data_IF_535669175923
#
_entry.id   IF_535669175923
#
_cell.length_a   1.000
_cell.length_b   1.000
_cell.length_c   1.000
_cell.angle_alpha   90.00
_cell.angle_beta   90.00
_cell.angle_gamma   90.00
#
_symmetry.space_group_name_H-M   'P 1'
#
loop_
_entity.id
_entity.type
_entity.pdbx_description
1 polymer ?
#
# COMPACT_ATOMS: atom_id res chain seq x y z
N UNK A 1 19.70 9.77 19.68
CA UNK A 1 18.41 8.92 19.81
C UNK A 1 18.16 8.23 18.31
N UNK A 2 18.41 7.29 18.29
CA UNK A 2 17.79 6.35 16.99
C UNK A 2 16.74 6.68 16.53
N UNK A 3 16.12 7.55 15.49
CA UNK A 3 15.29 7.85 14.95
C UNK A 3 14.98 6.01 13.96
N UNK A 4 13.96 5.67 15.12
CA UNK A 4 13.03 4.53 14.58
C UNK A 4 12.00 4.94 13.62
N UNK A 5 11.11 4.52 12.69
CA UNK A 5 10.14 4.72 12.25
C UNK A 5 8.83 4.30 13.54
N UNK A 6 7.84 4.76 13.93
CA UNK A 6 6.54 4.51 14.93
C UNK A 6 5.72 3.17 13.97
N UNK A 7 5.54 3.44 13.42
CA UNK A 7 4.93 2.50 12.36
C UNK A 7 6.40 1.61 11.66
N UNK A 8 5.68 0.65 10.54
CA UNK A 8 6.57 -0.22 9.76
C UNK A 8 8.10 -0.04 10.28
N UNK A 9 8.65 -0.20 11.17
CA UNK A 9 9.71 -0.10 11.89
C UNK A 9 10.66 -0.92 11.11
N UNK A 10 10.40 -2.17 11.34
CA UNK A 10 11.54 -3.16 10.19
C UNK A 10 10.86 -3.47 8.73
N UNK A 11 11.61 -3.37 7.78
CA UNK A 11 11.03 -3.81 6.59
C UNK A 11 12.77 -4.20 6.03
N UNK A 12 12.38 -4.49 4.78
CA UNK A 12 13.14 -4.99 3.84
C UNK A 12 12.91 -3.99 2.40
N UNK A 13 14.59 -3.51 1.49
CA UNK A 13 14.10 -2.67 0.47
C UNK A 13 15.27 -3.22 -0.90
N UNK A 14 14.47 -2.86 -2.13
CA UNK A 14 15.17 -3.21 -2.82
C UNK A 14 15.59 -2.08 -4.24
N UNK A 15 16.19 -1.92 -4.66
CA UNK A 15 16.59 -0.89 -5.93
C UNK A 15 16.14 -1.81 -7.09
N UNK A 16 15.98 -0.86 -7.95
CA UNK A 16 14.80 -1.38 -9.31
C UNK A 16 15.07 -0.39 -10.96
N UNK A 17 14.17 -0.46 -11.53
CA UNK A 17 13.93 0.26 -12.90
C UNK A 17 12.01 0.37 -12.33
N UNK A 18 11.10 1.67 -12.30
CA UNK A 18 9.70 1.63 -13.40
C UNK A 18 10.03 1.99 -14.54
N UNK A 19 9.69 0.60 -15.40
CA UNK A 19 10.03 0.69 -17.15
C UNK A 19 8.08 1.18 -16.85
N UNK A 20 7.97 2.28 -17.46
CA UNK A 20 6.17 2.56 -18.28
C UNK A 20 6.05 1.74 -19.49
N UNK A 21 5.06 1.48 -20.08
CA UNK A 21 4.58 0.92 -21.58
C UNK A 21 4.60 1.38 -22.42
N UNK A 22 5.47 1.32 -23.57
CA UNK A 22 5.38 1.86 -24.72
C UNK A 22 4.08 2.31 -25.25
N UNK A 23 2.93 1.97 -24.42
CA UNK A 23 2.04 2.47 -24.93
C UNK A 23 0.53 2.42 -23.87
N UNK A 24 0.21 3.51 -23.57
CA UNK A 24 -0.82 3.77 -22.40
C UNK A 24 -2.38 4.11 -22.65
N UNK A 25 -3.21 3.49 -23.02
CA UNK A 25 -4.19 3.41 -24.04
C UNK A 25 -5.44 4.28 -22.33
N UNK A 26 -5.68 5.63 -22.79
CA UNK A 26 -6.60 6.25 -22.50
C UNK A 26 -6.14 7.29 -21.28
N UNK A 27 -4.82 7.05 -21.18
CA UNK A 27 -4.21 8.22 -20.03
C UNK A 27 -3.64 9.52 -20.89
N UNK A 28 -4.27 10.57 -20.35
CA UNK A 28 -4.00 11.71 -20.97
C UNK A 28 -2.08 12.04 -20.79
N UNK A 29 -1.77 12.75 -21.59
CA UNK A 29 0.32 13.18 -21.67
C UNK A 29 0.30 13.83 -20.11
N UNK A 30 1.51 13.23 -19.50
CA UNK A 30 1.63 13.24 -18.17
C UNK A 30 3.42 13.36 -18.60
N UNK A 31 3.67 14.79 -17.63
CA UNK A 31 5.11 14.97 -17.63
C UNK A 31 6.24 13.63 -16.86
N UNK A 32 5.63 12.89 -15.59
CA UNK A 32 6.34 11.94 -15.35
C UNK A 32 5.81 10.39 -15.76
N UNK A 33 4.53 10.36 -16.22
CA UNK A 33 3.80 9.15 -16.74
C UNK A 33 3.60 9.25 -18.14
N UNK A 34 4.58 9.09 -18.70
CA UNK A 34 4.28 9.17 -20.53
C UNK A 34 5.04 8.05 -20.71
N UNK A 35 4.67 7.59 -22.13
CA UNK A 35 4.80 6.17 -22.48
C UNK A 35 6.25 5.55 -22.64
N UNK A 36 7.18 4.59 -22.74
CA UNK A 36 8.22 4.34 -22.91
C UNK A 36 9.23 4.71 -21.71
N UNK A 37 9.11 5.44 -20.78
CA UNK A 37 9.85 6.19 -19.51
C UNK A 37 10.22 5.34 -18.87
N UNK A 38 11.73 5.39 -18.33
CA UNK A 38 12.28 4.24 -17.12
C UNK A 38 13.02 5.28 -15.89
N UNK A 39 12.05 4.44 -14.65
CA UNK A 39 12.73 5.42 -13.38
C UNK A 39 13.43 4.79 -12.68
N UNK A 40 14.90 5.17 -11.65
CA UNK A 40 15.28 4.42 -10.82
C UNK A 40 14.28 4.14 -9.90
N UNK A 41 14.15 3.14 -9.16
CA UNK A 41 13.09 3.20 -8.23
C UNK A 41 13.61 2.62 -6.97
N UNK A 42 13.05 2.77 -5.86
CA UNK A 42 13.93 2.09 -4.50
C UNK A 42 11.94 1.36 -4.26
N UNK A 43 11.84 0.64 -3.55
CA UNK A 43 10.55 -0.39 -2.93
C UNK A 43 10.99 -0.47 -1.12
N UNK A 44 10.41 -0.50 -0.65
CA UNK A 44 10.64 -0.98 0.64
C UNK A 44 9.48 -1.52 0.81
N UNK A 45 9.54 -2.81 1.33
CA UNK A 45 8.22 -3.71 2.27
C UNK A 45 8.44 -3.24 3.69
N UNK A 46 7.14 -4.12 4.32
CA UNK A 46 7.11 -3.79 5.91
C UNK A 46 5.89 -4.20 6.40
N UNK A 47 6.01 -4.82 7.76
CA UNK A 47 5.04 -4.91 8.21
C UNK A 47 4.29 -3.73 8.95
N UNK A 48 3.54 -3.73 9.42
CA UNK A 48 2.88 -2.22 10.05
C UNK A 48 2.96 -1.90 11.60
N UNK A 49 2.22 -3.10 12.03
CA UNK A 49 2.65 -2.69 13.55
C UNK A 49 3.42 -4.01 14.16
N UNK A 50 3.69 -5.04 13.85
CA UNK A 50 4.49 -6.36 13.81
C UNK A 50 5.65 -6.21 13.21
N UNK A 51 6.41 -5.05 13.81
CA UNK A 51 7.61 -5.11 12.67
C UNK A 51 8.82 -6.32 13.33
N UNK A 52 8.34 -7.18 14.05
CA UNK A 52 9.62 -8.37 14.74
C UNK A 52 9.20 -9.60 14.41
N UNK A 53 8.23 -9.77 13.81
CA UNK A 53 7.56 -11.20 13.72
C UNK A 53 6.99 -11.34 12.38
N UNK A 54 7.24 -11.56 11.42
CA UNK A 54 6.48 -11.58 9.93
C UNK A 54 5.28 -12.79 9.96
N UNK A 55 5.51 -13.59 10.82
CA UNK A 55 4.42 -14.53 10.72
C UNK A 55 3.00 -14.22 11.47
N UNK A 56 2.93 -13.00 12.38
CA UNK A 56 1.53 -12.24 12.37
C UNK A 56 1.25 -12.24 11.76
N UNK A 57 -0.34 -12.00 11.84
CA UNK A 57 -1.00 -11.52 10.83
C UNK A 57 -1.51 -10.02 10.75
N UNK A 58 -1.24 -8.74 9.78
CA UNK A 58 -0.91 -7.51 9.53
C UNK A 58 -1.14 -7.00 8.76
N UNK A 59 -1.15 -5.83 8.37
CA UNK A 59 -1.02 -4.83 7.26
C UNK A 59 0.32 -4.78 6.76
N UNK A 60 0.57 -5.32 5.62
CA UNK A 60 1.64 -5.21 4.89
C UNK A 60 2.09 -3.77 4.29
N UNK A 61 2.92 -3.09 4.17
CA UNK A 61 2.90 -1.85 3.65
C UNK A 61 4.20 -1.87 2.11
N UNK A 62 3.94 -1.22 1.30
CA UNK A 62 4.84 -1.06 0.19
C UNK A 62 4.95 0.21 -0.13
N UNK A 63 6.83 0.88 0.30
CA UNK A 63 6.73 2.17 0.07
C UNK A 63 7.56 2.62 -1.49
N UNK A 64 7.09 2.86 -2.26
CA UNK A 64 8.17 3.43 -3.63
C UNK A 64 8.15 5.00 -3.61
N UNK A 65 9.88 4.94 -3.93
CA UNK A 65 10.13 6.07 -4.39
C UNK A 65 10.90 6.03 -5.78
N UNK A 66 10.36 7.26 -6.83
CA UNK A 66 10.39 7.18 -8.11
C UNK A 66 11.44 8.28 -8.13
N UNK A 67 12.82 8.31 -8.59
CA UNK A 67 14.01 9.17 -8.53
C UNK A 67 14.01 9.78 -9.93
N UNK A 68 14.60 10.54 -10.20
CA UNK A 68 14.86 11.38 -11.25
C UNK A 68 15.54 10.38 -12.49
N UNK A 69 14.72 10.53 -13.86
CA UNK A 69 16.23 9.87 -14.76
C UNK A 69 16.86 11.05 -15.38
N UNK A 70 17.41 11.94 -14.74
CA UNK A 70 18.33 13.05 -15.48
C UNK A 70 19.90 12.37 -14.26
N UNK A 71 20.86 12.61 -15.66
CA UNK A 71 21.78 11.69 -15.33
C UNK A 71 22.32 12.80 -13.98
N UNK A 72 23.08 12.22 -12.73
CA UNK A 72 23.84 12.38 -11.66
C UNK A 72 22.48 13.23 -10.53
N UNK A 73 21.28 13.11 -10.94
CA UNK A 73 20.57 13.59 -10.25
C UNK A 73 19.54 12.34 -9.69
N UNK A 74 19.41 11.91 -8.27
CA UNK A 74 19.43 11.22 -7.27
C UNK A 74 18.04 11.77 -6.16
N UNK A 75 17.80 13.08 -7.16
CA UNK A 75 16.18 13.24 -6.54
C UNK A 75 15.38 12.52 -6.23
N UNK A 76 14.25 12.73 -5.58
CA UNK A 76 12.70 12.11 -5.63
C UNK A 76 12.41 12.73 -6.29
N UNK A 77 11.11 12.31 -7.65
CA UNK A 77 9.88 12.50 -7.97
C UNK A 77 8.93 12.74 -7.55
N UNK A 78 8.41 11.44 -7.05
CA UNK A 78 7.50 10.84 -6.40
C UNK A 78 7.55 10.04 -4.97
N UNK A 79 7.39 10.01 -3.87
CA UNK A 79 6.96 9.25 -3.02
C UNK A 79 5.83 8.67 -2.68
N UNK A 80 5.33 7.43 -3.20
CA UNK A 80 4.14 6.49 -2.78
C UNK A 80 4.45 5.56 -1.57
N UNK A 81 3.15 5.89 -0.66
CA UNK A 81 3.15 4.70 0.58
C UNK A 81 1.75 3.90 -0.24
N UNK A 82 2.17 2.94 0.25
CA UNK A 82 1.12 1.83 -0.30
C UNK A 82 1.25 0.96 0.49
N UNK A 83 -0.58 0.30 0.94
CA UNK A 83 -0.47 -0.84 1.83
C UNK A 83 -1.52 -1.67 1.42
N UNK A 84 -1.37 -2.94 2.12
CA UNK A 84 -2.66 -4.26 1.88
C UNK A 84 -4.09 -3.62 2.08
N UNK A 85 -5.04 -4.21 1.36
CA UNK A 85 -6.83 -3.40 1.75
C UNK A 85 -6.76 -2.50 0.21
N UNK A 86 -8.04 -2.80 0.06
CA UNK A 86 -8.52 -1.36 -0.76
C UNK A 86 -8.66 -0.02 -0.32
N UNK A 87 -9.28 -0.29 0.99
CA UNK A 87 -9.59 1.07 1.39
C UNK A 87 -8.64 1.31 2.85
N UNK A 88 -8.66 2.61 3.34
CA UNK A 88 -7.75 2.86 4.51
C UNK A 88 -9.13 2.96 5.84
N UNK A 89 -8.58 2.97 7.03
CA UNK A 89 -9.72 2.74 8.00
C UNK A 89 -10.14 4.08 8.38
N UNK A 90 -9.19 4.97 8.27
CA UNK A 90 -9.49 6.54 8.20
C UNK A 90 -9.74 7.36 7.44
N UNK A 91 -10.28 8.22 7.73
CA UNK A 91 -10.80 9.50 6.16
C UNK A 91 -9.92 10.37 6.08
N UNK A 92 -9.28 10.96 7.57
CA UNK A 92 -9.04 11.86 7.94
C UNK A 92 -7.57 11.92 8.86
N UNK A 93 -6.46 13.12 9.08
CA UNK A 93 -5.89 12.35 10.57
C UNK A 93 -6.07 12.11 11.83
N UNK A 94 -6.99 13.32 11.87
CA UNK A 94 -8.11 13.41 13.43
C UNK A 94 -8.61 11.55 13.05
N UNK A 95 -9.57 11.17 12.34
CA UNK A 95 -9.78 9.72 12.48
C UNK A 95 -8.80 9.06 12.82
N UNK A 96 -7.46 8.89 12.20
CA UNK A 96 -6.54 8.16 12.75
C UNK A 96 -5.55 8.39 13.83
N UNK A 97 -5.80 9.67 13.94
CA UNK A 97 -5.08 10.14 15.65
C UNK A 97 -6.49 9.26 16.67
N UNK A 98 -7.38 9.89 16.33
CA UNK A 98 -8.38 9.04 17.34
C UNK A 98 -8.43 7.43 17.36
N UNK A 99 -8.60 6.99 16.13
CA UNK A 99 -8.35 5.13 16.30
C UNK A 99 -7.13 4.86 16.87
N UNK A 100 -6.04 5.68 16.97
CA UNK A 100 -4.62 4.92 17.76
C UNK A 100 -5.08 5.36 19.05
N UNK A 101 -5.79 6.33 19.52
CA UNK A 101 -5.75 6.77 21.09
C UNK A 101 -7.35 6.03 21.92
N UNK A 102 -7.68 5.72 21.07
CA UNK A 102 -9.48 5.16 21.74
C UNK A 102 -9.38 3.70 21.57
N UNK A 103 -9.41 2.92 22.93
CA UNK A 103 -9.39 1.54 23.23
C UNK A 103 -10.21 0.63 22.60
N UNK A 104 -10.04 -0.29 22.27
CA UNK A 104 -11.09 -1.36 21.24
C UNK A 104 -12.50 -1.18 21.66
N UNK A 105 -13.15 -0.91 22.89
CA UNK A 105 -14.47 -0.95 22.85
C UNK A 105 -15.18 0.25 22.18
N UNK A 106 -14.20 1.25 21.97
CA UNK A 106 -14.89 2.52 21.39
C UNK A 106 -14.93 2.40 19.88
N UNK A 107 -13.96 1.97 19.67
CA UNK A 107 -13.42 1.85 17.96
C UNK A 107 -14.69 0.79 17.33
N UNK A 108 -15.07 -0.30 18.44
CA UNK A 108 -16.03 -1.28 18.05
C UNK A 108 -17.38 -0.32 17.91
N UNK A 109 -18.13 0.18 18.71
CA UNK A 109 -18.66 1.43 18.74
C UNK A 109 -19.25 2.50 17.48
N UNK A 110 -17.65 2.63 16.96
CA UNK A 110 -17.41 3.84 16.20
C UNK A 110 -17.53 2.38 14.57
N UNK A 111 -17.56 1.32 14.47
CA UNK A 111 -17.83 0.69 13.19
C UNK A 111 -19.10 -0.11 13.27
N UNK A 112 -19.80 -0.18 14.30
CA UNK A 112 -20.99 -0.84 14.37
C UNK A 112 -21.59 0.68 13.84
N UNK A 113 -21.78 2.14 14.01
CA UNK A 113 -22.06 3.02 12.92
C UNK A 113 -21.48 3.21 12.08
N UNK A 114 -20.27 2.90 11.50
CA UNK A 114 -19.88 2.67 9.85
C UNK A 114 -18.87 1.65 9.92
N UNK A 115 -20.11 0.65 9.10
CA UNK A 115 -19.44 -0.73 8.95
C UNK A 115 -18.55 -0.92 8.26
N UNK A 116 -18.44 -0.22 6.81
CA UNK A 116 -17.03 -0.24 5.81
C UNK A 116 -16.05 0.28 6.53
N UNK A 117 -15.75 0.97 7.69
CA UNK A 117 -14.54 0.75 8.23
C UNK A 117 -14.17 -0.30 8.57
N UNK A 118 -15.04 -1.13 9.92
CA UNK A 118 -14.40 -2.41 10.02
C UNK A 118 -14.08 -3.20 8.40
N UNK A 119 -14.75 -3.27 7.56
CA UNK A 119 -14.74 -4.11 6.50
C UNK A 119 -13.31 -3.66 5.84
N UNK A 120 -12.49 -2.21 5.86
CA UNK A 120 -11.50 -1.68 5.48
C UNK A 120 -10.16 -2.24 6.72
N UNK A 121 -10.34 -1.95 7.53
CA UNK A 121 -9.51 -2.96 8.65
C UNK A 121 -9.39 -4.44 8.60
N UNK A 122 -10.55 -5.28 8.13
CA UNK A 122 -9.94 -6.63 8.08
C UNK A 122 -9.49 -6.93 6.64
N UNK A 123 -9.91 -6.30 5.72
CA UNK A 123 -9.83 -6.44 4.52
C UNK A 123 -7.68 -5.60 4.06
N UNK A 124 -7.45 -5.36 4.97
CA UNK A 124 -6.25 -4.90 5.37
C UNK A 124 -5.36 -6.00 5.77
N UNK A 125 -5.70 -6.63 6.20
CA UNK A 125 -4.63 -7.70 7.20
C UNK A 125 -4.63 -8.86 6.22
N UNK A 126 -3.01 -9.55 6.39
CA UNK A 126 -2.66 -10.49 5.59
C UNK A 126 -2.02 -11.56 6.47
N UNK A 127 -2.10 -13.02 6.26
CA UNK A 127 -1.17 -13.99 6.61
C UNK A 127 -0.13 -14.41 5.32
N UNK A 128 0.25 -13.62 5.19
CA UNK A 128 1.64 -13.24 4.35
C UNK A 128 2.73 -14.57 3.82
N UNK A 129 2.60 -14.85 3.03
CA UNK A 129 4.28 -16.22 2.86
C UNK A 129 4.81 -15.02 1.96
N UNK A 130 4.89 -14.27 1.71
CA UNK A 130 5.95 -13.20 0.27
C UNK A 130 5.65 -11.90 0.50
N UNK A 131 6.12 -11.04 0.31
CA UNK A 131 5.81 -9.41 0.23
C UNK A 131 5.73 -9.41 -1.35
N UNK A 132 6.23 -10.10 -2.03
CA UNK A 132 6.30 -9.90 -3.59
C UNK A 132 4.91 -10.64 -4.41
N UNK A 133 4.00 -11.11 -3.33
CA UNK A 133 3.07 -11.89 -3.73
C UNK A 133 1.51 -11.03 -2.94
N UNK A 134 1.72 -9.70 -3.09
CA UNK A 134 0.69 -9.26 -2.30
C UNK A 134 0.24 -7.88 -2.98
N UNK A 135 -1.07 -7.47 -3.20
CA UNK A 135 -1.19 -6.03 -3.81
C UNK A 135 -1.25 -5.01 -3.07
N UNK A 136 -0.87 -4.26 -3.09
CA UNK A 136 -0.42 -2.89 -2.29
C UNK A 136 -1.62 -1.63 -3.33
N UNK A 137 -2.51 -0.74 -2.10
CA UNK A 137 -2.51 0.29 -2.94
C UNK A 137 -2.31 1.55 -1.92
N UNK A 138 -2.85 2.78 -2.66
CA UNK A 138 -2.20 4.34 -2.21
C UNK A 138 -3.44 4.33 -1.35
N UNK A 139 -4.25 3.79 -1.35
CA UNK A 139 -5.50 4.43 -0.90
C UNK A 139 -6.27 5.92 -1.32
N UNK A 140 -5.20 6.62 -0.82
CA UNK A 140 -5.70 8.64 -0.79
C UNK A 140 -5.53 8.87 -2.34
N UNK A 141 -6.67 9.36 -2.80
CA UNK A 141 -6.44 10.27 -3.81
C UNK A 141 -5.37 11.40 -4.59
N UNK A 142 -5.12 11.41 -5.27
CA UNK A 142 -3.90 12.59 -5.53
C UNK A 142 -5.07 13.03 -6.41
N UNK A 143 -4.69 14.58 -6.38
CA UNK A 143 -4.71 15.69 -7.98
C UNK A 143 -3.47 15.20 -9.22
N UNK A 144 -3.95 14.96 -9.83
CA UNK A 144 -2.54 14.98 -10.58
C UNK A 144 -3.24 15.99 -12.02
N UNK A 145 -2.34 16.74 -12.58
CA UNK A 145 -2.20 17.78 -13.67
C UNK A 145 -1.32 17.42 -14.79
N UNK A 146 -2.62 17.19 -15.99
CA UNK A 146 -2.07 16.77 -17.65
C UNK A 146 -1.16 18.28 -17.79
N UNK A 147 -0.30 17.69 -19.45
CA UNK A 147 0.37 18.58 -19.96
C UNK A 147 -0.78 19.48 -20.38
N UNK A 148 -1.93 19.01 -20.75
CA UNK A 148 -2.86 20.17 -21.53
C UNK A 148 -3.70 21.15 -20.26
N UNK A 149 -3.20 21.05 -18.77
CA UNK A 149 -3.80 21.49 -18.37
C UNK A 149 -5.16 20.52 -17.75
N UNK A 150 -5.50 19.53 -17.86
CA UNK A 150 -6.69 19.05 -16.99
C UNK A 150 -6.15 18.40 -15.92
N UNK A 151 -6.86 18.57 -15.10
CA UNK A 151 -7.04 17.67 -13.82
C UNK A 151 -7.26 16.60 -13.72
N UNK A 152 -7.29 15.93 -12.74
CA UNK A 152 -8.05 14.15 -12.22
C UNK A 152 -7.78 13.57 -11.31
N UNK A 153 -8.24 13.19 -10.31
CA UNK A 153 -8.28 12.35 -9.13
C UNK A 153 -7.21 10.83 -9.55
N UNK A 154 -6.45 10.55 -9.13
CA UNK A 154 -5.71 9.12 -9.10
C UNK A 154 -5.72 8.81 -7.79
N UNK A 155 -5.05 7.03 -8.14
CA UNK A 155 -5.09 6.40 -7.09
C UNK A 155 -3.71 5.11 -7.55
N UNK A 156 -3.05 4.43 -6.85
CA UNK A 156 -2.13 3.65 -7.21
C UNK A 156 -2.27 2.20 -6.78
N UNK A 157 -1.88 1.55 -7.84
CA UNK A 157 -1.98 0.12 -7.35
C UNK A 157 -0.93 -0.92 -7.33
N UNK A 158 0.09 -1.23 -6.86
CA UNK A 158 0.64 -2.54 -7.02
C UNK A 158 0.55 -3.99 -7.12
N UNK A 159 1.05 -4.74 -7.66
CA UNK A 159 0.45 -6.19 -7.59
C UNK A 159 1.43 -6.47 -8.22
N UNK A 160 1.28 -8.17 -8.04
CA UNK A 160 2.51 -9.05 -8.59
C UNK A 160 2.30 -9.12 -10.01
N UNK A 161 3.67 -9.53 -10.23
CA UNK A 161 3.78 -9.83 -12.03
C UNK A 161 2.78 -11.08 -12.64
N UNK A 162 2.99 -12.10 -11.52
CA UNK A 162 2.07 -13.37 -11.98
C UNK A 162 1.05 -13.17 -11.68
N UNK A 163 -0.07 -13.52 -13.04
CA UNK A 163 -1.42 -13.23 -12.75
C UNK A 163 -2.41 -13.82 -12.09
N UNK A 164 -1.40 -15.16 -11.82
CA UNK A 164 -2.63 -15.95 -10.58
C UNK A 164 -1.75 -15.84 -9.43
N UNK A 165 -1.72 -14.93 -8.44
CA UNK A 165 -1.97 -14.22 -7.39
C UNK A 165 -3.07 -12.80 -7.81
N UNK A 166 -3.95 -13.41 -6.64
CA UNK A 166 -5.15 -12.44 -7.10
C UNK A 166 -5.13 -11.68 -5.54
N UNK A 167 -5.68 -10.13 -5.66
CA UNK A 167 -6.11 -9.80 -4.87
C UNK A 167 -6.42 -10.74 -2.87
N UNK A 168 -6.81 -11.58 -3.16
CA UNK A 168 -7.33 -12.45 -1.51
C UNK A 168 -5.38 -13.62 -1.22
N UNK A 169 -4.98 -13.07 -2.20
CA UNK A 169 -3.48 -13.35 -1.14
C UNK A 169 -3.11 -13.46 -0.24
N UNK A 170 -2.45 -14.34 0.66
CA UNK A 170 -3.07 -14.20 2.48
C UNK A 170 -4.31 -13.11 3.22
N UNK A 171 -5.21 -13.50 2.29
CA UNK A 171 -6.56 -12.82 3.07
C UNK A 171 -7.05 -13.69 4.44
N UNK A 172 -7.70 -13.21 5.48
CA UNK A 172 -7.72 -12.88 6.78
C UNK A 172 -9.45 -13.03 6.72
N UNK A 173 -10.22 -13.88 7.05
CA UNK A 173 -11.46 -13.83 7.71
C UNK A 173 -11.57 -13.65 9.26
N UNK A 174 -12.81 -12.37 8.75
CA UNK A 174 -12.94 -12.00 10.16
C UNK A 174 -13.15 -12.56 11.74
N UNK A 175 -12.33 -12.61 12.47
CA UNK A 175 -12.43 -13.47 13.98
C UNK A 175 -13.10 -12.91 15.16
N UNK A 176 -14.05 -11.33 14.89
CA UNK A 176 -14.18 -10.93 15.21
C UNK A 176 -14.80 -9.07 14.86
N UNK A 177 -15.64 -9.07 15.87
CA UNK A 177 -16.12 -7.04 15.57
C UNK A 177 -14.39 -6.66 14.64
N UNK A 178 -13.14 -6.14 15.53
CA UNK A 178 -12.19 -5.96 15.03
C UNK A 178 -11.17 -6.61 15.21
N UNK A 179 -9.86 -6.62 14.98
CA UNK A 179 -8.71 -7.38 15.50
C UNK A 179 -8.59 -7.07 16.86
N UNK A 180 -7.58 -7.53 17.28
CA UNK A 180 -7.45 -7.33 19.08
C UNK A 180 -6.70 -6.13 19.12
N UNK A 181 -6.74 -5.32 20.33
CA UNK A 181 -6.25 -3.88 20.16
C UNK A 181 -5.33 -3.72 20.12
N UNK A 182 -4.39 -4.97 19.82
CA UNK A 182 -2.79 -4.81 19.71
C UNK A 182 -2.54 -4.49 17.72
N UNK A 183 -3.62 -4.52 16.90
CA UNK A 183 -3.84 -4.54 15.85
C UNK A 183 -3.72 -5.50 15.08
N UNK A 184 -2.50 -6.26 15.61
CA UNK A 184 -1.67 -7.43 14.49
C UNK A 184 -2.32 -8.85 15.54
N UNK A 185 -2.76 -9.71 14.78
CA UNK A 185 -3.13 -10.64 15.56
C UNK A 185 -2.07 -11.82 15.78
N UNK A 186 -2.02 -12.51 16.77
CA UNK A 186 -0.56 -13.31 17.23
C UNK A 186 -0.36 -14.15 16.43
N UNK A 187 1.29 -14.47 16.05
CA UNK A 187 1.51 -15.58 15.51
C UNK A 187 0.76 -17.19 16.17
N UNK A 188 0.34 -17.88 15.00
CA UNK A 188 0.38 -19.25 15.18
C UNK A 188 0.84 -20.14 16.45
N UNK A 189 0.51 -20.99 17.01
CA UNK A 189 1.67 -21.62 18.28
C UNK A 189 2.34 -22.74 17.61
N UNK A 190 1.98 -22.95 16.21
CA UNK A 190 2.53 -24.27 15.60
C UNK A 190 3.69 -23.44 14.53
N UNK A 191 3.27 -22.00 14.13
CA UNK A 191 4.46 -21.17 12.99
C UNK A 191 5.89 -21.40 13.54
N UNK A 192 6.42 -22.42 13.01
CA UNK A 192 7.96 -22.40 13.02
C UNK A 192 8.89 -21.50 12.32
N UNK A 193 8.16 -21.18 11.22
CA UNK A 193 8.85 -19.86 10.22
C UNK A 193 9.63 -18.91 11.06
N UNK A 194 11.29 -18.63 10.08
CA UNK A 194 11.80 -17.27 11.16
C UNK A 194 11.15 -16.24 10.96
N UNK A 195 11.18 -15.35 12.23
CA UNK A 195 10.95 -14.32 12.57
C UNK A 195 10.96 -12.94 11.28
N UNK A 196 11.63 -13.52 10.46
CA UNK A 196 11.80 -12.18 9.43
C UNK A 196 12.02 -13.08 8.02
N UNK A 197 11.31 -14.03 7.74
CA UNK A 197 10.97 -14.87 6.25
C UNK A 197 10.72 -13.91 5.65
N UNK A 198 9.81 -13.16 5.47
CA UNK A 198 9.24 -12.26 4.51
C UNK A 198 10.84 -11.33 4.00
N UNK A 199 11.31 -10.79 5.20
CA UNK A 199 12.85 -10.14 4.73
C UNK A 199 13.47 -10.65 3.93
N UNK A 200 14.23 -12.07 4.19
CA UNK A 200 14.66 -12.85 3.78
C UNK A 200 14.50 -13.17 2.61
N UNK A 201 13.07 -14.01 2.05
CA UNK A 201 12.41 -14.28 1.12
C UNK A 201 12.14 -13.12 -0.21
N UNK A 202 12.52 -11.78 0.58
CA UNK A 202 12.33 -10.52 -0.69
C UNK A 202 13.61 -10.11 -1.05
N UNK A 203 14.20 -10.42 -0.48
CA UNK A 203 16.02 -10.30 -0.32
C UNK A 203 16.76 -11.36 -1.28
N UNK A 204 16.21 -12.27 -0.88
CA UNK A 204 16.57 -14.07 -1.81
C UNK A 204 16.28 -13.78 -3.30
N UNK A 205 14.62 -13.37 -3.29
CA UNK A 205 14.37 -12.88 -4.96
C UNK A 205 15.10 -12.41 -5.31
N UNK A 206 15.51 -10.97 -4.78
CA UNK A 206 16.03 -9.56 -5.24
C UNK A 206 17.23 -10.23 -5.78
N UNK A 207 17.94 -11.15 -4.99
CA UNK A 207 19.33 -11.32 -5.60
C UNK A 207 19.24 -12.54 -6.86
N UNK A 208 17.90 -13.27 -6.99
CA UNK A 208 18.24 -14.58 -7.74
C UNK A 208 18.12 -13.63 -9.47
N UNK A 209 18.35 -14.25 -9.98
CA UNK A 209 17.79 -14.28 -11.49
C UNK A 209 16.33 -13.92 -12.31
N UNK A 210 16.15 -12.59 -12.80
CA UNK A 210 15.02 -12.11 -12.86
C UNK A 210 14.17 -11.15 -11.73
N UNK A 211 14.87 -11.40 -10.51
CA UNK A 211 14.59 -10.50 -9.46
C UNK A 211 13.12 -10.48 -9.13
N UNK A 212 12.46 -9.36 -8.37
CA UNK A 212 11.23 -9.57 -8.10
C UNK A 212 10.17 -8.33 -9.05
N UNK A 213 9.38 -8.75 -9.99
CA UNK A 213 8.72 -7.83 -10.64
C UNK A 213 7.22 -7.63 -10.75
N UNK A 214 6.35 -6.79 -10.34
CA UNK A 214 5.68 -5.88 -10.43
C UNK A 214 4.93 -4.81 -11.23
N UNK A 215 3.47 -5.14 -11.62
CA UNK A 215 2.62 -4.54 -12.49
C UNK A 215 2.17 -2.95 -11.19
N UNK A 216 2.95 -1.61 -12.08
CA UNK A 216 2.31 -0.51 -11.53
C UNK A 216 1.36 -0.08 -12.44
N UNK A 217 0.29 0.21 -11.68
CA UNK A 217 -1.03 0.86 -12.10
C UNK A 217 -1.88 2.08 -11.40
N UNK A 218 -2.35 2.58 -12.30
CA UNK A 218 -2.99 4.11 -12.09
C UNK A 218 -3.99 4.15 -12.30
N UNK A 219 -5.43 4.33 -11.29
CA UNK A 219 -6.95 4.26 -11.75
C UNK A 219 -6.62 5.72 -11.62
N UNK A 220 -7.53 6.77 -12.39
CA UNK A 220 -7.62 7.71 -12.61
C UNK A 220 -9.59 8.28 -13.17
N UNK A 221 -9.83 9.12 -12.49
CA UNK A 221 -11.12 10.41 -12.91
C UNK A 221 -11.20 11.40 -12.73
N UNK A 222 -11.91 11.91 -14.12
CA UNK A 222 -12.20 13.29 -13.99
C UNK A 222 -12.64 13.70 -12.57
N UNK A 223 -12.67 15.19 -12.27
CA UNK A 223 -12.46 15.99 -11.33
C UNK A 223 -14.56 16.36 -11.37
N UNK A 224 -15.10 15.55 -10.75
CA UNK A 224 -16.44 15.86 -10.50
C UNK A 224 -16.61 17.41 -10.54
N UNK A 225 -17.65 18.07 -10.96
CA UNK A 225 -18.25 19.37 -10.41
C UNK A 225 -19.02 19.78 -9.25
N UNK A 226 -19.63 18.51 -9.05
CA UNK A 226 -20.99 18.33 -7.58
C UNK A 226 -19.69 18.46 -6.68
N UNK A 227 -20.05 19.39 -5.12
CA UNK A 227 -19.01 18.98 -4.18
C UNK A 227 -19.20 17.28 -3.52
N UNK A 228 -20.55 16.75 -3.54
CA UNK A 228 -21.07 16.02 -2.92
C UNK A 228 -19.92 14.75 -3.76
N UNK A 229 -19.96 14.51 -4.94
CA UNK A 229 -19.71 13.34 -5.79
C UNK A 229 -18.07 13.35 -5.62
N UNK A 230 -17.37 15.04 -5.31
CA UNK A 230 -15.85 15.22 -5.08
C UNK A 230 -15.66 13.97 -4.12
N UNK A 231 -16.23 14.74 -2.55
CA UNK A 231 -16.33 14.00 -1.23
C UNK A 231 -16.14 12.61 -1.52
N UNK A 232 -17.30 12.18 -2.49
CA UNK A 232 -17.17 10.36 -2.37
C UNK A 232 -16.15 10.22 -3.21
N UNK A 233 -15.69 10.48 -3.97
CA UNK A 233 -14.48 10.26 -4.86
C UNK A 233 -12.65 10.50 -3.94
N UNK A 234 -13.35 11.51 -2.89
CA UNK A 234 -11.82 11.25 -1.65
C UNK A 234 -11.70 10.73 -0.91
N UNK A 235 -12.85 9.85 -0.88
CA UNK A 235 -13.09 8.65 0.67
C UNK A 235 -11.92 7.63 0.48
N UNK A 236 -11.11 7.80 0.89
CA UNK A 236 -10.12 6.64 1.14
C UNK A 236 -10.60 5.70 2.05
N UNK A 237 -11.80 5.55 2.56
CA UNK A 237 -12.46 4.41 3.32
C UNK A 237 -13.41 3.80 2.51
N UNK A 238 -13.08 4.20 1.41
CA UNK A 238 -14.14 3.16 0.04
C UNK A 238 -12.59 3.03 -0.72
N UNK A 239 -13.27 1.44 -1.67
CA UNK A 239 -12.26 1.53 -2.91
C UNK A 239 -12.00 2.81 -4.34
#
# INVERSE_FOLDING_TARGET
KVRSRYFHRIGVSGKGVLKLYDNIKGLPDHKIFHPGKSYPVIVRHSNSLSADDDARIDARGAAIRILSDKTGAESPILDLTLKTGKAFYARTISDFATWLVCGLAAREEHVKRVPHVRDAVWSSLRNANSYAELHYYSNICRLFRFTDGQEMYVKFKVRPFDEKIDEDSGKVEPIGILPPETGAIPREKNDKRPLLFLAEDFQNRVNSPGGVRYIFQLQFKLIPQDEATQDIALDCTKP
#
